data_IF_114889393364
#
_entry.id   IF_114889393364
#
_cell.length_a   1.000
_cell.length_b   1.000
_cell.length_c   1.000
_cell.angle_alpha   90.00
_cell.angle_beta   90.00
_cell.angle_gamma   90.00
#
_symmetry.space_group_name_H-M   'P 1'
#
loop_
_entity.id
_entity.type
_entity.pdbx_description
1 polymer ?
#
# COMPACT_ATOMS: atom_id res chain seq x y z
N UNK A 1 10.45 -1.11 16.69
CA UNK A 1 10.76 -2.56 15.80
C UNK A 1 9.39 -3.35 16.57
N UNK A 2 8.82 -3.87 16.16
CA UNK A 2 7.83 -4.71 16.75
C UNK A 2 8.49 -6.26 17.07
N UNK A 3 7.71 -6.70 18.58
CA UNK A 3 8.74 -7.18 19.58
C UNK A 3 7.52 -8.39 19.58
N UNK A 4 8.12 -9.30 19.38
CA UNK A 4 7.51 -10.90 19.71
C UNK A 4 6.83 -11.30 21.03
N UNK A 5 7.67 -10.75 22.00
CA UNK A 5 7.50 -11.30 23.44
C UNK A 5 6.66 -9.93 24.09
N UNK A 6 6.09 -8.36 22.77
CA UNK A 6 5.22 -7.85 23.48
C UNK A 6 3.78 -8.24 23.38
N UNK A 7 3.10 -8.15 24.84
CA UNK A 7 1.72 -8.44 24.53
C UNK A 7 0.54 -7.39 23.67
N UNK A 8 0.97 -5.83 23.40
CA UNK A 8 0.50 -5.23 22.93
C UNK A 8 1.41 -5.32 21.12
N UNK A 9 2.22 -5.66 20.88
CA UNK A 9 2.59 -5.98 19.60
C UNK A 9 1.72 -7.32 19.18
N UNK A 10 1.82 -8.11 19.66
CA UNK A 10 1.15 -9.61 19.39
C UNK A 10 -0.73 -9.10 19.09
N UNK A 11 -1.42 -8.37 19.89
CA UNK A 11 -2.95 -8.14 19.79
C UNK A 11 -2.88 -7.01 18.80
N UNK A 12 -1.80 -6.40 18.94
CA UNK A 12 -2.36 -5.12 17.96
C UNK A 12 -2.01 -5.14 16.55
N UNK A 13 -1.15 -6.29 16.09
CA UNK A 13 -0.62 -6.96 15.02
C UNK A 13 -1.56 -7.62 14.13
N UNK A 14 -1.83 -8.69 15.12
CA UNK A 14 -2.74 -10.03 15.05
C UNK A 14 -3.85 -10.47 15.56
N UNK A 15 -4.72 -11.02 14.77
CA UNK A 15 -5.89 -11.72 15.28
C UNK A 15 -5.76 -12.74 15.27
N UNK A 16 -6.08 -13.59 16.55
CA UNK A 16 -6.46 -15.15 16.46
C UNK A 16 -7.62 -15.62 15.86
N UNK A 17 -8.31 -14.52 15.47
CA UNK A 17 -9.55 -15.31 14.70
C UNK A 17 -9.94 -14.93 13.45
N UNK A 18 -10.28 -16.02 12.58
CA UNK A 18 -10.44 -15.54 11.21
C UNK A 18 -11.60 -14.88 11.01
N UNK A 19 -11.42 -13.80 10.03
CA UNK A 19 -13.15 -12.90 9.85
C UNK A 19 -13.41 -12.58 8.17
N UNK A 20 -14.63 -12.31 8.14
CA UNK A 20 -14.70 -12.12 6.25
C UNK A 20 -13.97 -11.45 5.46
N UNK A 21 -13.20 -10.25 5.99
CA UNK A 21 -11.98 -9.77 5.36
C UNK A 21 -10.86 -10.48 5.04
N UNK A 22 -10.50 -11.28 6.03
CA UNK A 22 -9.52 -12.62 5.79
C UNK A 22 -9.40 -13.62 5.29
N UNK A 23 -10.86 -13.99 3.79
CA UNK A 23 -11.45 -14.73 3.14
C UNK A 23 -10.58 -14.65 2.01
N UNK A 24 -10.05 -13.43 1.81
CA UNK A 24 -9.12 -13.13 0.08
C UNK A 24 -7.62 -13.51 0.28
N UNK A 25 -7.10 -13.24 2.25
CA UNK A 25 -6.09 -13.84 2.28
C UNK A 25 -5.85 -14.94 3.05
N UNK A 26 -6.80 -15.76 3.06
CA UNK A 26 -6.59 -17.58 3.94
C UNK A 26 -5.75 -18.06 3.03
N UNK A 27 -4.37 -17.91 3.43
CA UNK A 27 -3.49 -18.78 3.45
C UNK A 27 -4.07 -20.42 3.11
N UNK A 28 -4.03 -21.39 2.20
CA UNK A 28 -4.20 -22.69 2.19
C UNK A 28 -3.75 -23.18 3.62
N UNK A 29 -4.78 -23.52 4.56
CA UNK A 29 -4.12 -24.46 6.00
C UNK A 29 -3.72 -25.93 5.54
N UNK A 30 -2.54 -26.29 5.32
CA UNK A 30 -1.86 -27.41 4.86
C UNK A 30 -0.75 -27.93 6.20
N UNK A 31 -0.69 -26.86 7.21
CA UNK A 31 0.26 -27.24 8.41
C UNK A 31 -0.42 -27.46 9.34
N UNK A 32 -0.44 -28.44 10.18
CA UNK A 32 -1.00 -28.35 11.69
C UNK A 32 0.21 -28.04 12.74
N UNK A 33 1.22 -27.27 12.12
CA UNK A 33 2.39 -27.07 12.97
C UNK A 33 2.46 -25.62 13.44
N UNK A 34 1.94 -25.05 12.08
CA UNK A 34 2.00 -22.98 12.35
C UNK A 34 0.71 -22.55 12.13
N UNK A 35 -0.13 -22.31 13.12
CA UNK A 35 -1.55 -21.60 13.11
C UNK A 35 -1.19 -20.20 12.77
N UNK A 36 -1.53 -20.20 11.12
CA UNK A 36 -1.41 -18.85 10.54
C UNK A 36 -2.08 -17.34 11.87
N UNK A 37 -1.03 -16.78 11.96
CA UNK A 37 -1.35 -15.03 12.63
C UNK A 37 -2.10 -14.37 11.29
N UNK A 38 -3.31 -14.21 11.57
CA UNK A 38 -4.08 -13.17 10.83
C UNK A 38 -3.53 -11.58 10.92
N UNK A 39 -3.98 -10.57 10.09
CA UNK A 39 -3.68 -9.45 10.76
C UNK A 39 -4.81 -8.94 11.46
N UNK A 40 -4.51 -8.23 12.41
CA UNK A 40 -5.76 -7.65 13.18
C UNK A 40 -6.70 -6.38 12.49
N UNK A 41 -7.71 -5.63 13.12
CA UNK A 41 -8.40 -4.90 12.39
C UNK A 41 -7.72 -3.79 12.30
N UNK A 42 -6.69 -3.07 13.37
CA UNK A 42 -6.21 -2.35 13.52
C UNK A 42 -5.01 -2.02 12.36
N UNK A 43 -4.58 -3.71 12.10
CA UNK A 43 -3.16 -3.72 11.03
C UNK A 43 -4.21 -3.04 9.40
N UNK A 44 -5.11 -3.68 9.05
CA UNK A 44 -5.82 -3.83 8.07
C UNK A 44 -6.44 -2.38 7.66
N UNK A 45 -6.95 -1.51 9.29
CA UNK A 45 -7.17 -0.39 9.07
C UNK A 45 -6.19 1.25 9.11
N UNK A 46 -5.02 0.42 9.21
CA UNK A 46 -3.73 0.93 8.96
C UNK A 46 -3.45 1.36 7.07
N UNK A 47 -3.05 -0.05 7.06
CA UNK A 47 -3.22 -0.26 5.96
C UNK A 47 -4.22 0.66 4.41
N UNK A 48 -5.57 0.46 4.89
CA UNK A 48 -6.39 1.25 3.78
C UNK A 48 -6.29 2.82 4.01
N UNK A 49 -6.39 3.03 4.89
CA UNK A 49 -5.80 4.45 5.39
C UNK A 49 -4.68 5.29 4.54
N UNK A 50 -3.29 4.47 4.66
CA UNK A 50 -2.69 4.67 3.75
C UNK A 50 -2.76 4.41 2.30
N UNK A 51 -3.28 3.46 2.10
CA UNK A 51 -3.49 3.52 0.64
C UNK A 51 -4.67 4.56 0.11
N UNK A 52 -5.19 4.71 1.39
CA UNK A 52 -6.48 5.86 0.14
C UNK A 52 -5.57 7.25 0.37
N UNK A 53 -5.22 7.63 1.42
CA UNK A 53 -4.15 9.12 1.71
C UNK A 53 -3.20 9.31 0.34
N UNK A 54 -2.80 7.89 0.53
CA UNK A 54 -1.72 7.98 -1.15
C UNK A 54 -2.13 7.68 -2.41
N UNK A 55 -3.33 7.41 -2.42
CA UNK A 55 -4.04 7.79 -3.77
C UNK A 55 -5.12 8.74 -4.06
N UNK A 56 -5.02 10.23 -3.09
CA UNK A 56 -5.33 10.67 -3.04
C UNK A 56 -4.17 12.28 -3.23
N UNK A 57 -3.07 11.53 -2.29
CA UNK A 57 -1.63 12.47 -2.44
C UNK A 57 -0.67 12.15 -4.36
N UNK A 58 -1.38 11.15 -4.69
CA UNK A 58 -0.66 10.77 -6.31
C UNK A 58 -1.48 11.55 -7.25
N UNK A 59 -2.93 11.40 -6.95
CA UNK A 59 -3.50 12.44 -7.80
C UNK A 59 -3.38 14.12 -8.01
N UNK A 60 -3.22 14.36 -6.82
CA UNK A 60 -2.90 15.97 -6.49
C UNK A 60 -0.69 16.24 -7.08
N UNK A 61 -0.05 15.32 -6.47
CA UNK A 61 1.20 15.36 -6.55
C UNK A 61 2.15 14.19 -7.38
N UNK A 62 1.57 13.37 -7.72
CA UNK A 62 2.32 12.77 -8.51
C UNK A 62 3.36 12.67 -10.00
N UNK A 63 3.09 14.39 -9.95
CA UNK A 63 4.40 14.89 -11.34
C UNK A 63 5.40 15.55 -10.88
N UNK A 64 5.29 15.03 -9.05
CA UNK A 64 6.51 15.74 -8.22
C UNK A 64 7.50 14.89 -8.42
N UNK A 65 9.09 14.95 -7.71
CA UNK A 65 9.98 14.23 -7.49
C UNK A 65 9.77 14.10 -5.97
N UNK A 66 10.30 12.86 -5.02
CA UNK A 66 10.51 12.38 -3.60
C UNK A 66 9.04 12.18 -3.13
N UNK A 67 8.49 11.36 -3.83
CA UNK A 67 6.81 11.37 -3.55
C UNK A 67 6.46 10.75 -2.05
N UNK A 68 7.84 9.36 -1.95
CA UNK A 68 8.06 8.53 -0.47
C UNK A 68 7.69 9.68 0.56
N UNK A 69 9.14 10.30 0.15
CA UNK A 69 9.29 11.57 1.39
C UNK A 69 8.24 12.41 2.24
N UNK A 70 8.06 12.88 0.69
CA UNK A 70 6.58 14.41 0.72
C UNK A 70 5.55 13.24 1.54
N UNK A 71 4.85 11.86 1.11
CA UNK A 71 3.91 11.52 1.49
C UNK A 71 4.44 11.01 2.83
N UNK A 72 5.31 10.43 3.50
CA UNK A 72 5.66 10.10 4.82
C UNK A 72 5.71 11.64 5.68
N UNK A 73 6.30 12.51 5.40
CA UNK A 73 6.08 13.65 6.20
C UNK A 73 4.81 14.33 6.06
N UNK A 74 3.33 14.01 5.40
CA UNK A 74 2.34 14.57 5.57
C UNK A 74 1.42 13.66 6.08
N UNK A 75 2.03 12.11 5.78
CA UNK A 75 1.03 11.27 6.78
C UNK A 75 1.71 11.09 7.92
N UNK A 76 2.54 11.20 8.65
CA UNK A 76 2.93 11.22 9.43
C UNK A 76 2.53 12.44 10.59
N UNK A 77 2.87 13.55 10.20
CA UNK A 77 2.40 14.87 10.36
C UNK A 77 1.03 14.70 10.88
N UNK A 78 -0.06 13.84 10.89
CA UNK A 78 -1.64 14.12 10.99
C UNK A 78 -1.63 12.39 11.43
N UNK A 79 -0.97 11.31 11.48
CA UNK A 79 -1.08 10.12 11.92
C UNK A 79 -0.81 9.87 13.39
N UNK A 80 -2.25 9.55 14.12
CA UNK A 80 -1.55 9.08 15.66
C UNK A 80 -1.32 7.66 15.47
N UNK A 81 -0.52 8.05 16.23
CA UNK A 81 -0.51 5.54 16.60
C UNK A 81 -1.52 5.24 17.66
N UNK A 82 -2.22 4.05 17.27
CA UNK A 82 -3.12 3.32 18.16
C UNK A 82 -2.83 2.06 18.37
N UNK A 83 -1.38 1.56 17.67
CA UNK A 83 -0.33 0.28 18.20
C UNK A 83 0.68 0.91 19.11
N UNK A 84 1.36 -0.13 19.72
CA UNK A 84 2.22 -0.26 21.19
C UNK A 84 3.31 1.15 21.07
N UNK A 85 3.27 1.73 21.95
CA UNK A 85 3.77 3.05 21.80
C UNK A 85 5.16 2.73 21.95
N UNK A 86 5.62 1.63 22.59
CA UNK A 86 7.39 1.50 22.96
C UNK A 86 8.01 1.13 21.17
N UNK A 87 7.17 0.28 20.51
CA UNK A 87 8.17 -0.30 19.34
C UNK A 87 7.51 0.63 18.12
N UNK A 88 6.66 1.27 17.90
CA UNK A 88 6.17 2.37 17.44
C UNK A 88 5.92 1.28 16.31
N UNK A 89 5.02 0.53 15.93
CA UNK A 89 4.69 -0.67 15.20
C UNK A 89 4.31 0.40 13.72
N UNK A 90 2.92 1.19 14.31
CA UNK A 90 2.44 2.07 12.94
C UNK A 90 3.59 2.57 12.16
N UNK A 91 5.04 3.38 12.62
CA UNK A 91 5.68 3.62 11.78
C UNK A 91 6.16 2.74 10.50
N UNK A 92 6.75 1.28 11.35
CA UNK A 92 7.09 0.52 10.82
C UNK A 92 6.47 0.12 9.81
N UNK A 93 5.24 -0.14 10.11
CA UNK A 93 4.36 -1.10 9.12
C UNK A 93 4.41 -0.03 7.92
N UNK A 94 3.62 1.39 8.38
CA UNK A 94 3.90 2.59 6.73
C UNK A 94 5.03 2.52 6.58
N UNK A 95 6.23 2.31 6.60
CA UNK A 95 7.45 2.32 5.97
C UNK A 95 7.48 1.12 5.41
N UNK A 96 7.15 -0.26 5.77
CA UNK A 96 7.62 -1.11 4.65
C UNK A 96 6.55 -1.15 3.75
N UNK A 97 5.27 -0.67 3.96
CA UNK A 97 4.19 -0.83 2.70
C UNK A 97 4.31 -0.12 1.61
N UNK A 98 4.52 1.22 2.43
CA UNK A 98 4.78 2.53 0.63
C UNK A 98 5.39 2.05 -0.22
N UNK A 99 7.02 1.06 0.03
CA UNK A 99 7.56 0.53 -1.39
C UNK A 99 6.55 -0.35 -2.27
N UNK A 100 5.20 -0.63 -1.60
CA UNK A 100 4.55 -2.01 -2.72
C UNK A 100 3.23 -1.01 -3.26
N UNK A 101 2.76 0.05 -2.52
CA UNK A 101 1.47 0.44 -2.50
C UNK A 101 1.83 1.75 -3.60
N UNK A 102 2.95 2.57 -3.39
CA UNK A 102 3.00 3.59 -4.40
C UNK A 102 3.94 3.66 -5.60
N UNK A 103 3.97 2.23 -6.21
CA UNK A 103 4.03 2.07 -7.74
C UNK A 103 3.14 1.55 -8.62
N UNK A 104 2.17 0.86 -7.35
CA UNK A 104 1.07 0.29 -7.71
C UNK A 104 -0.34 1.26 -8.37
N UNK A 105 -0.45 2.17 -7.37
CA UNK A 105 -1.26 3.23 -7.70
C UNK A 105 -1.15 4.29 -8.37
N UNK A 106 0.70 4.49 -8.38
CA UNK A 106 0.95 5.14 -9.28
C UNK A 106 0.74 5.24 -10.62
N UNK A 107 1.13 3.96 -11.41
CA UNK A 107 0.81 3.22 -12.39
C UNK A 107 -0.34 2.96 -12.74
N UNK A 108 -1.74 2.99 -11.48
CA UNK A 108 -3.11 2.97 -12.12
C UNK A 108 -3.15 4.77 -12.28
N UNK A 109 -2.75 5.48 -11.51
CA UNK A 109 -3.38 6.87 -11.46
C UNK A 109 -3.01 7.29 -13.14
N UNK A 110 -1.57 6.99 -13.64
CA UNK A 110 -1.11 7.61 -14.56
C UNK A 110 -2.08 7.24 -15.65
N UNK A 111 -2.06 5.67 -15.51
CA UNK A 111 -2.72 4.85 -16.46
C UNK A 111 -4.38 5.57 -16.77
N UNK A 112 -4.92 6.25 -15.62
CA UNK A 112 -6.30 7.18 -15.70
C UNK A 112 -6.15 8.36 -16.59
N UNK A 113 -4.62 8.60 -17.09
CA UNK A 113 -4.88 10.34 -17.35
C UNK A 113 -3.90 10.30 -18.98
N UNK A 114 -4.19 8.90 -19.72
CA UNK A 114 -4.20 9.41 -21.01
C UNK A 114 -5.31 8.34 -21.78
N UNK A 115 -6.03 8.96 -22.67
CA UNK A 115 -6.80 8.17 -23.95
C UNK A 115 -5.46 7.55 -24.44
N UNK A 116 -5.17 6.54 -24.56
CA UNK A 116 -4.51 5.28 -25.29
C UNK A 116 -5.08 5.34 -26.80
N UNK A 117 -5.49 5.96 -27.57
CA UNK A 117 -5.92 5.51 -28.57
C UNK A 117 -5.27 4.63 -29.20
N UNK A 118 -5.85 3.30 -29.43
CA UNK A 118 -5.13 2.13 -30.23
C UNK A 118 -4.59 2.82 -31.30
N UNK A 119 -4.48 4.12 -31.63
CA UNK A 119 -4.34 4.21 -32.96
C UNK A 119 -2.96 5.26 -33.07
N UNK A 120 -2.52 5.73 -32.05
CA UNK A 120 -1.26 6.47 -31.51
C UNK A 120 -0.05 6.10 -32.34
N UNK A 121 -0.17 4.73 -31.83
CA UNK A 121 1.06 3.99 -32.52
C UNK A 121 1.31 3.77 -34.13
N UNK A 122 0.34 3.54 -34.33
CA UNK A 122 -0.14 3.54 -36.16
C UNK A 122 0.08 4.88 -36.58
N UNK A 123 -0.38 6.21 -36.12
CA UNK A 123 0.12 7.15 -36.96
C UNK A 123 1.52 8.06 -37.18
N UNK A 124 2.04 7.55 -35.79
CA UNK A 124 3.76 7.66 -35.68
C UNK A 124 4.68 6.56 -36.80
N UNK A 125 4.17 5.40 -37.03
CA UNK A 125 4.50 4.30 -38.19
C UNK A 125 4.02 5.08 -39.43
N UNK A 126 3.08 5.41 -39.79
CA UNK A 126 2.77 6.00 -41.03
C UNK A 126 3.27 7.27 -41.57
N UNK A 127 3.62 8.02 -40.40
CA UNK A 127 4.07 9.64 -40.69
C UNK A 127 5.91 9.09 -40.93
N UNK A 128 6.48 7.94 -40.47
CA UNK A 128 7.80 7.29 -40.95
C UNK A 128 8.00 6.88 -42.41
N UNK A 129 6.70 6.25 -43.04
CA UNK A 129 7.20 5.55 -44.31
C UNK A 129 6.36 6.94 -45.07
N UNK A 130 5.96 8.32 -45.04
CA UNK A 130 5.93 8.86 -45.58
C UNK A 130 6.90 10.26 -46.45
N UNK A 131 8.10 9.96 -45.60
CA UNK A 131 9.43 10.32 -45.89
C UNK A 131 10.46 9.35 -46.82
N UNK A 132 10.00 8.71 -47.33
CA UNK A 132 10.48 8.10 -48.78
C UNK A 132 10.10 8.14 -49.91
#
# INVERSE_FOLDING_TARGET
MPDENCLHCQTDLFCSQQEQHHLYTAFKEYSEKDLLTYPSDKMITLLENVHDRLFYFLNENGHKSKLISNFKQIFFNNYISDFCDVHRCGNVIVEECLPFFLPLIYKYVKGKKKPVHFSSGHYEKLKQFKTT
#
